data_IF_873879017892
#
_entry.id   IF_873879017892
#
_cell.length_a   1.000
_cell.length_b   1.000
_cell.length_c   1.000
_cell.angle_alpha   90.00
_cell.angle_beta   90.00
_cell.angle_gamma   90.00
#
_symmetry.space_group_name_H-M   'P 1'
#
loop_
_entity.id
_entity.type
_entity.pdbx_description
1 polymer ?
#
# COMPACT_ATOMS: atom_id res chain seq x y z
N UNK A 1 -11.86 -7.28 -11.74
CA UNK A 1 -10.42 -7.82 -11.94
C UNK A 1 -10.28 -7.70 -10.70
N UNK A 2 -8.79 -8.65 -10.62
CA UNK A 2 -8.26 -8.84 -9.20
C UNK A 2 -7.05 -8.04 -8.81
N UNK A 3 -6.89 -7.47 -7.89
CA UNK A 3 -5.81 -6.52 -7.06
C UNK A 3 -4.81 -7.42 -5.94
N UNK A 4 -3.50 -7.85 -6.23
CA UNK A 4 -3.10 -8.24 -5.49
C UNK A 4 -1.96 -7.40 -4.77
N UNK A 5 -1.43 -7.94 -3.53
CA UNK A 5 -0.23 -7.04 -3.02
C UNK A 5 1.14 -8.19 -2.87
N UNK A 6 2.06 -7.37 -3.39
CA UNK A 6 3.43 -8.18 -3.44
C UNK A 6 3.45 -8.25 -1.79
N UNK A 7 4.28 -9.16 -0.97
CA UNK A 7 4.81 -9.29 -0.07
C UNK A 7 5.91 -8.59 0.40
N UNK A 8 6.62 -7.63 -0.73
CA UNK A 8 7.81 -6.21 -0.47
C UNK A 8 6.55 -5.06 0.17
N UNK A 9 5.46 -5.21 -0.99
CA UNK A 9 4.36 -4.10 0.09
C UNK A 9 3.89 -3.89 1.52
N UNK A 10 3.38 -5.37 1.69
CA UNK A 10 2.70 -5.88 2.93
C UNK A 10 3.73 -5.08 3.91
N UNK A 11 5.13 -5.78 3.61
CA UNK A 11 6.29 -5.38 4.64
C UNK A 11 6.49 -3.81 4.67
N UNK A 12 6.37 -3.39 3.74
CA UNK A 12 6.56 -2.10 3.56
C UNK A 12 5.63 -0.87 4.60
N UNK A 13 4.54 -1.63 4.33
CA UNK A 13 3.38 -1.22 4.50
C UNK A 13 3.61 -1.23 6.49
N UNK A 14 3.51 -2.20 6.64
CA UNK A 14 3.81 -2.62 8.01
C UNK A 14 4.55 -2.02 8.62
N UNK A 15 6.14 -1.89 8.14
CA UNK A 15 7.71 -1.27 8.81
C UNK A 15 7.36 0.20 8.60
N UNK A 16 6.70 0.85 7.63
CA UNK A 16 7.51 2.48 7.17
C UNK A 16 5.98 3.21 7.29
N UNK A 17 4.89 2.45 6.86
CA UNK A 17 3.71 3.16 7.20
C UNK A 17 2.29 3.38 8.34
N UNK A 18 3.23 2.30 8.95
CA UNK A 18 2.39 1.77 10.59
C UNK A 18 3.29 1.88 11.40
N UNK A 19 2.93 2.59 12.45
CA UNK A 19 3.46 2.24 14.19
C UNK A 19 2.35 2.23 15.01
N UNK A 20 2.36 0.91 15.08
CA UNK A 20 1.86 0.40 16.35
C UNK A 20 1.57 -1.01 16.54
N UNK A 21 1.13 -1.99 17.77
CA UNK A 21 1.37 -2.70 18.01
C UNK A 21 0.32 -3.78 17.49
N UNK A 22 -0.61 -3.08 17.22
CA UNK A 22 -2.06 -3.89 16.28
C UNK A 22 -1.79 -3.93 14.48
N UNK A 23 -3.09 -3.64 13.76
CA UNK A 23 -3.37 -3.58 11.94
C UNK A 23 -4.13 -3.08 12.05
N UNK A 24 -4.70 -2.40 12.92
CA UNK A 24 -6.05 -1.71 12.73
C UNK A 24 -4.98 0.22 11.57
N UNK A 25 -4.30 0.29 11.64
CA UNK A 25 -3.53 1.40 10.57
C UNK A 25 -2.76 0.33 9.67
N UNK A 26 -2.29 -0.42 9.51
CA UNK A 26 -2.19 -1.70 8.58
C UNK A 26 -3.59 -1.49 7.57
N UNK A 27 -4.68 -1.93 8.08
CA UNK A 27 -5.79 -2.08 7.50
C UNK A 27 -6.15 -0.97 7.06
N UNK A 28 -6.24 0.30 7.68
CA UNK A 28 -6.22 1.40 7.15
C UNK A 28 -5.55 1.39 5.72
N UNK A 29 -4.53 1.53 5.66
CA UNK A 29 -3.54 2.00 4.51
C UNK A 29 -3.80 0.94 3.59
N UNK A 30 -3.90 -0.50 3.47
CA UNK A 30 -4.85 -1.54 2.55
C UNK A 30 -6.06 -0.96 2.34
N UNK A 31 -6.91 -0.45 2.90
CA UNK A 31 -8.04 0.17 2.32
C UNK A 31 -7.89 1.59 1.42
N UNK A 32 -6.99 1.98 1.69
CA UNK A 32 -7.07 3.68 1.17
C UNK A 32 -6.27 2.86 -0.13
N UNK A 33 -5.34 1.99 -0.36
CA UNK A 33 -4.50 1.51 -0.98
C UNK A 33 -5.85 0.65 -2.38
N UNK A 34 -6.80 -0.01 -1.94
CA UNK A 34 -7.75 -0.47 -3.01
C UNK A 34 -8.68 0.47 -3.20
N UNK A 35 -9.14 1.25 -2.60
CA UNK A 35 -9.87 2.78 -3.16
C UNK A 35 -9.22 3.38 -4.20
N UNK A 36 -7.69 3.29 -4.03
CA UNK A 36 -7.11 4.66 -4.78
C UNK A 36 -6.85 3.60 -6.33
N UNK A 37 -7.02 2.40 -6.31
CA UNK A 37 -6.89 1.89 -7.61
C UNK A 37 -7.81 1.36 -8.03
N UNK A 38 -8.80 1.19 -7.25
CA UNK A 38 -10.54 1.41 -7.97
C UNK A 38 -10.75 2.59 -8.49
N UNK A 39 -10.32 3.86 -8.02
CA UNK A 39 -10.62 4.88 -8.36
C UNK A 39 -10.10 4.94 -10.05
N UNK A 40 -8.60 4.70 -10.11
CA UNK A 40 -8.04 4.56 -11.15
C UNK A 40 -8.26 3.83 -12.01
N UNK A 41 -8.77 2.41 -11.97
CA UNK A 41 -9.40 1.78 -12.46
C UNK A 41 -10.57 2.23 -13.29
N UNK A 42 -11.62 2.78 -12.98
CA UNK A 42 -12.80 3.71 -13.29
C UNK A 42 -12.79 4.55 -14.26
N UNK A 43 -11.29 5.31 -13.97
CA UNK A 43 -10.95 6.80 -14.71
C UNK A 43 -10.11 5.89 -15.83
N UNK A 44 -9.97 4.69 -16.14
CA UNK A 44 -8.98 4.52 -17.19
C UNK A 44 -7.70 4.70 -17.28
N UNK A 45 -7.26 4.84 -15.72
CA UNK A 45 -5.68 4.96 -15.42
C UNK A 45 -4.92 3.81 -14.88
N UNK A 46 -5.40 2.57 -14.78
CA UNK A 46 -5.21 1.45 -14.12
C UNK A 46 -5.54 -0.02 -14.51
N UNK A 47 -5.59 -0.70 -15.56
CA UNK A 47 -5.86 -1.87 -16.08
C UNK A 47 -5.77 -2.87 -14.67
N UNK A 48 -6.53 -4.05 -14.94
CA UNK A 48 -6.86 -4.63 -13.61
C UNK A 48 -6.69 -6.18 -14.77
N UNK A 49 -5.62 -7.37 -14.18
CA UNK A 49 -5.36 -7.53 -12.89
C UNK A 49 -4.14 -6.43 -12.13
N UNK A 50 -3.63 -5.80 -11.58
CA UNK A 50 -2.32 -5.42 -10.87
C UNK A 50 -2.28 -5.66 -10.12
N UNK A 51 -0.79 -6.17 -10.05
CA UNK A 51 -0.31 -6.30 -8.63
C UNK A 51 0.77 -5.08 -7.79
N UNK A 52 -0.14 -5.07 -6.58
CA UNK A 52 0.97 -3.88 -6.08
C UNK A 52 2.24 -4.14 -5.37
N UNK A 53 3.09 -3.46 -5.46
CA UNK A 53 4.61 -3.60 -5.13
C UNK A 53 5.12 -2.34 -4.38
N UNK A 54 5.96 -2.80 -3.70
CA UNK A 54 6.94 -1.49 -2.63
C UNK A 54 7.12 -0.69 -3.40
N UNK A 55 7.02 -0.10 -4.75
CA UNK A 55 7.36 0.70 -5.81
C UNK A 55 6.27 1.93 -5.82
N UNK A 56 5.29 1.10 -5.99
CA UNK A 56 3.47 1.67 -6.33
C UNK A 56 2.95 2.56 -4.95
N UNK A 57 3.66 2.06 -4.03
CA UNK A 57 2.87 2.90 -2.33
C UNK A 57 2.89 4.23 -2.67
N UNK A 58 4.09 4.74 -2.87
CA UNK A 58 4.71 6.32 -2.80
C UNK A 58 3.33 6.61 -4.19
N UNK A 59 3.57 6.25 -5.31
CA UNK A 59 2.14 6.62 -6.01
C UNK A 59 0.76 6.64 -5.38
N UNK A 60 0.15 6.01 -4.91
CA UNK A 60 -0.86 5.67 -4.57
C UNK A 60 -1.14 5.88 -3.03
N UNK A 61 -0.43 5.99 -2.19
CA UNK A 61 -1.30 6.24 -0.25
C UNK A 61 0.28 7.59 -0.51
N UNK A 62 1.15 7.82 -0.82
CA UNK A 62 1.94 8.86 -0.80
C UNK A 62 3.24 8.68 -0.01
N UNK A 63 4.30 9.28 0.99
CA UNK A 63 5.76 8.70 1.32
C UNK A 63 5.63 8.36 2.67
N UNK A 64 5.96 7.23 2.84
CA UNK A 64 6.17 6.13 4.34
C UNK A 64 6.17 7.80 5.46
N UNK A 65 5.74 7.09 6.72
CA UNK A 65 5.60 8.18 7.71
C UNK A 65 6.85 7.39 8.69
N UNK A 66 7.44 6.82 9.12
CA UNK A 66 8.17 6.12 9.69
C UNK A 66 9.32 5.70 9.01
N UNK A 67 11.04 5.71 9.42
CA UNK A 67 11.65 4.96 9.30
C UNK A 67 11.86 3.29 9.37
N UNK A 68 12.30 2.81 8.58
CA UNK A 68 12.90 1.35 8.92
C UNK A 68 13.09 0.65 10.42
N UNK A 69 12.55 -0.05 10.92
CA UNK A 69 12.89 -0.46 12.09
C UNK A 69 14.59 -1.02 12.29
N UNK A 70 15.27 -1.72 10.93
CA UNK A 70 16.42 -2.38 10.70
C UNK A 70 17.31 -1.09 10.30
N UNK A 71 17.12 -0.11 10.40
CA UNK A 71 17.68 1.45 10.24
C UNK A 71 18.28 1.81 11.38
N UNK A 72 17.24 1.46 12.97
CA UNK A 72 17.83 1.87 14.53
C UNK A 72 19.02 0.90 14.38
#
# INVERSE_FOLDING_TARGET
GEVELADSALRKLAGEYTREAGVRNLERSVARLLRKVAAQHELGERELPFTVTDAELRGLIGRPHHVPESAQ
#
